data_IF_241684859064
#
_entry.id   IF_241684859064
#
_cell.length_a   1.000
_cell.length_b   1.000
_cell.length_c   1.000
_cell.angle_alpha   90.00
_cell.angle_beta   90.00
_cell.angle_gamma   90.00
#
_symmetry.space_group_name_H-M   'P 1'
#
loop_
_entity.id
_entity.type
_entity.pdbx_description
1 polymer ?
#
# COMPACT_ATOMS: atom_id res chain seq x y z
N UNK A 1 -3.74 -16.30 -7.72
CA UNK A 1 -5.10 -15.43 -7.44
C UNK A 1 -4.96 -15.14 -5.76
N UNK A 2 -5.82 -14.50 -5.63
CA UNK A 2 -5.85 -14.18 -3.68
C UNK A 2 -6.48 -15.17 -3.20
N UNK A 3 -7.83 -15.99 -3.61
CA UNK A 3 -8.18 -17.09 -3.03
C UNK A 3 -7.10 -18.45 -3.14
N UNK A 4 -6.29 -18.61 -4.02
CA UNK A 4 -5.87 -19.79 -3.77
C UNK A 4 -4.23 -20.08 -2.81
N UNK A 5 -4.04 -18.41 -2.45
CA UNK A 5 -3.01 -18.19 -1.77
C UNK A 5 -3.52 -17.81 0.04
N UNK A 6 -4.14 -16.81 -0.05
CA UNK A 6 -4.30 -16.07 1.25
C UNK A 6 -5.42 -16.78 1.92
N UNK A 7 -6.83 -17.48 0.85
CA UNK A 7 -8.00 -17.98 1.83
C UNK A 7 -7.39 -20.05 1.39
N UNK A 8 -6.27 -20.06 1.18
CA UNK A 8 -6.18 -21.60 0.87
C UNK A 8 -4.69 -22.22 2.21
N UNK A 9 -3.61 -21.86 1.45
CA UNK A 9 -2.44 -22.58 2.84
C UNK A 9 -1.81 -21.44 3.67
N UNK A 10 -1.92 -20.36 2.84
CA UNK A 10 -1.38 -19.32 3.91
C UNK A 10 -2.66 -19.31 5.31
N UNK A 11 -3.83 -18.94 4.68
CA UNK A 11 -4.92 -19.23 5.92
C UNK A 11 -4.68 -20.23 6.80
N UNK A 12 -4.53 -21.63 6.42
CA UNK A 12 -4.03 -23.01 7.22
C UNK A 12 -3.32 -22.75 8.51
N UNK A 13 -2.01 -22.05 7.93
CA UNK A 13 -0.73 -21.97 8.81
C UNK A 13 -0.96 -20.29 9.56
N UNK A 14 -1.83 -19.46 9.24
CA UNK A 14 -2.25 -18.62 9.89
C UNK A 14 -3.24 -18.85 11.46
N UNK A 15 -3.98 -20.01 10.63
CA UNK A 15 -4.99 -20.38 11.81
C UNK A 15 -4.31 -20.93 13.15
N UNK A 16 -3.54 -22.15 12.18
CA UNK A 16 -2.71 -22.99 13.22
C UNK A 16 -1.78 -22.43 14.32
N UNK A 17 -1.42 -21.15 13.67
CA UNK A 17 -0.60 -20.39 14.63
C UNK A 17 -1.17 -19.57 16.03
N UNK A 18 -2.32 -19.63 15.94
CA UNK A 18 -3.19 -18.85 16.55
C UNK A 18 -3.98 -19.59 17.74
N UNK A 19 -4.05 -21.06 17.45
CA UNK A 19 -4.62 -21.92 17.92
C UNK A 19 -5.04 -22.14 19.68
N UNK A 20 -3.47 -21.84 19.69
CA UNK A 20 -3.08 -22.08 21.51
C UNK A 20 -3.15 -21.16 22.09
N UNK A 21 -2.64 -19.55 21.05
CA UNK A 21 -2.40 -18.03 21.76
C UNK A 21 -3.73 -17.61 21.60
N UNK A 22 -4.66 -17.72 21.29
CA UNK A 22 -5.64 -17.16 21.25
C UNK A 22 -6.15 -17.15 22.66
N UNK A 23 -5.94 -17.50 23.41
CA UNK A 23 -6.19 -17.63 24.79
C UNK A 23 -6.13 -16.65 25.81
N UNK A 24 -6.94 -16.05 26.28
CA UNK A 24 -6.75 -14.96 26.73
C UNK A 24 -6.67 -13.50 26.37
N UNK A 25 -6.74 -13.58 25.57
CA UNK A 25 -7.59 -12.65 24.50
C UNK A 25 -8.46 -12.03 24.17
N UNK A 26 -8.80 -10.97 24.00
CA UNK A 26 -10.61 -10.51 24.09
C UNK A 26 -10.76 -9.81 22.50
N UNK A 27 -9.75 -9.99 21.66
CA UNK A 27 -9.87 -9.02 20.54
C UNK A 27 -8.75 -9.64 19.73
N UNK A 28 -9.12 -9.42 18.49
CA UNK A 28 -8.34 -9.52 17.74
C UNK A 28 -7.86 -8.91 16.62
N UNK A 29 -6.63 -8.62 16.10
CA UNK A 29 -6.24 -7.16 15.04
C UNK A 29 -5.65 -7.75 13.55
N UNK A 30 -5.91 -7.68 12.47
CA UNK A 30 -5.22 -8.82 11.53
C UNK A 30 -5.81 -7.61 10.13
N UNK A 31 -4.80 -7.74 9.11
CA UNK A 31 -4.87 -7.51 7.99
C UNK A 31 -6.17 -7.87 7.14
N UNK A 32 -6.69 -7.28 6.04
CA UNK A 32 -7.91 -7.82 4.79
C UNK A 32 -7.11 -9.31 4.29
N UNK A 33 -6.01 -9.16 4.38
CA UNK A 33 -5.81 -10.44 3.50
C UNK A 33 -5.75 -11.79 4.41
N UNK A 34 -5.22 -11.50 5.74
CA UNK A 34 -5.01 -12.79 6.74
C UNK A 34 -6.87 -13.05 7.10
N UNK A 35 -7.23 -13.99 6.14
CA UNK A 35 -8.07 -15.09 6.52
C UNK A 35 -8.07 -16.22 7.71
N UNK A 36 -6.49 -16.77 7.25
CA UNK A 36 -6.75 -17.41 9.24
C UNK A 36 -6.55 -17.07 10.46
N UNK A 37 -6.48 -15.91 10.48
CA UNK A 37 -6.42 -15.10 11.78
C UNK A 37 -7.97 -15.05 11.98
N UNK A 38 -8.70 -14.28 10.80
CA UNK A 38 -10.19 -14.04 10.85
C UNK A 38 -11.29 -15.44 11.27
N UNK A 39 -10.38 -16.63 10.69
CA UNK A 39 -11.15 -17.48 10.74
C UNK A 39 -11.38 -18.57 12.38
N UNK A 40 -10.07 -18.12 12.24
CA UNK A 40 -9.52 -18.64 13.81
C UNK A 40 -10.14 -17.51 15.40
N UNK A 41 -10.33 -16.38 14.80
CA UNK A 41 -11.31 -15.33 16.02
C UNK A 41 -12.36 -15.80 16.21
N UNK A 42 -12.95 -16.01 14.94
CA UNK A 42 -14.33 -16.60 14.70
C UNK A 42 -15.03 -17.84 15.26
N UNK A 43 -14.03 -18.31 15.13
CA UNK A 43 -14.16 -19.86 15.38
C UNK A 43 -13.94 -19.94 17.29
N UNK A 44 -13.03 -19.17 17.42
CA UNK A 44 -12.86 -18.98 18.92
C UNK A 44 -13.99 -18.46 19.21
N UNK A 45 -14.55 -17.62 18.37
CA UNK A 45 -15.89 -16.62 19.41
C UNK A 45 -15.00 -15.47 19.91
N UNK A 46 -14.06 -15.01 19.30
CA UNK A 46 -13.16 -13.41 19.86
C UNK A 46 -13.38 -12.71 18.63
N UNK A 47 -14.15 -11.44 19.24
CA UNK A 47 -14.14 -10.19 18.10
C UNK A 47 -13.09 -9.87 17.34
N UNK A 48 -13.05 -9.72 15.83
CA UNK A 48 -12.19 -9.25 14.84
C UNK A 48 -12.36 -8.23 14.35
N UNK A 49 -11.37 -7.36 14.37
CA UNK A 49 -10.99 -6.30 13.42
C UNK A 49 -9.71 -6.16 12.58
N UNK A 50 -10.31 -6.24 11.62
CA UNK A 50 -10.04 -6.17 9.64
C UNK A 50 -9.56 -5.20 9.39
N UNK A 51 -8.31 -4.68 9.14
CA UNK A 51 -7.54 -3.28 8.91
C UNK A 51 -7.33 -3.45 7.14
N UNK A 52 -8.06 -2.95 6.66
CA UNK A 52 -7.84 -2.73 4.84
C UNK A 52 -6.01 -2.32 5.01
N UNK A 53 -5.44 -3.18 4.04
CA UNK A 53 -3.87 -2.82 3.69
C UNK A 53 -3.62 -1.88 2.08
N UNK A 54 -4.76 -2.45 1.35
CA UNK A 54 -4.81 -2.43 -0.33
C UNK A 54 -6.10 -0.97 -0.63
N UNK A 55 -5.25 -0.40 -0.21
CA UNK A 55 -5.49 1.31 -0.76
C UNK A 55 -7.01 1.32 -1.77
N UNK A 56 -7.21 0.53 -2.76
CA UNK A 56 -7.56 0.37 -3.75
C UNK A 56 -9.46 -0.32 -3.69
N UNK A 57 -9.15 -0.51 -2.60
CA UNK A 57 -10.25 -2.11 -2.22
C UNK A 57 -10.47 -3.15 -3.12
N UNK A 58 -9.56 -2.82 -3.91
CA UNK A 58 -10.12 -4.12 -5.96
C UNK A 58 -9.29 -5.15 -5.31
N UNK A 59 -8.54 -5.46 -4.41
CA UNK A 59 -7.64 -6.55 -4.98
C UNK A 59 -8.51 -7.91 -4.31
N UNK A 60 -9.39 -7.73 -2.92
CA UNK A 60 -9.80 -8.07 -1.95
C UNK A 60 -11.34 -7.98 -2.45
N UNK A 61 -11.81 -8.79 -3.25
CA UNK A 61 -13.31 -9.04 -3.54
C UNK A 61 -13.67 -9.97 -2.90
N UNK A 62 -15.03 -9.44 -1.97
CA UNK A 62 -15.69 -10.82 -1.12
C UNK A 62 -16.60 -11.35 -2.38
N UNK A 63 -17.03 -11.31 -3.44
CA UNK A 63 -18.39 -11.94 -3.99
C UNK A 63 -17.22 -13.10 -5.27
N UNK A 64 -15.88 -12.85 -5.26
CA UNK A 64 -14.75 -14.12 -5.72
C UNK A 64 -14.57 -14.65 -4.58
N UNK A 65 -14.35 -14.56 -3.38
CA UNK A 65 -13.70 -15.30 -2.15
C UNK A 65 -14.54 -15.81 -1.56
N UNK A 66 -16.02 -15.85 -2.03
CA UNK A 66 -16.90 -16.61 -1.58
C UNK A 66 -16.57 -18.37 -1.52
N UNK A 67 -16.45 -18.91 -2.62
CA UNK A 67 -16.12 -20.48 -2.44
C UNK A 67 -14.77 -20.66 -1.85
N UNK A 68 -13.43 -20.00 -1.84
CA UNK A 68 -12.58 -20.19 -1.02
C UNK A 68 -12.75 -20.19 0.46
N UNK A 69 -13.46 -19.03 0.67
CA UNK A 69 -14.03 -19.28 2.05
C UNK A 69 -14.35 -20.02 2.83
N UNK A 70 -15.67 -20.75 2.78
CA UNK A 70 -16.24 -21.73 2.47
C UNK A 70 -16.07 -23.10 2.68
N UNK A 71 -14.52 -23.45 1.44
CA UNK A 71 -14.22 -24.38 1.86
C UNK A 71 -12.75 -24.18 2.76
N UNK A 72 -12.36 -23.43 3.45
CA UNK A 72 -11.17 -22.76 4.31
C UNK A 72 -12.40 -23.01 5.33
N UNK A 73 -13.80 -22.40 5.46
CA UNK A 73 -14.27 -22.37 6.82
C UNK A 73 -14.61 -24.13 6.84
N UNK A 74 -15.00 -24.79 6.35
CA UNK A 74 -15.08 -26.44 6.53
C UNK A 74 -13.70 -26.91 6.71
N UNK A 75 -12.90 -26.80 6.57
CA UNK A 75 -11.65 -27.13 6.79
C UNK A 75 -10.94 -26.82 8.40
N UNK A 76 -11.45 -25.26 8.97
CA UNK A 76 -11.48 -24.85 9.55
C UNK A 76 -11.98 -25.44 11.36
N UNK A 77 -13.53 -25.86 11.02
CA UNK A 77 -14.37 -26.27 11.50
C UNK A 77 -15.34 -24.93 11.70
N UNK A 78 -15.47 -23.83 11.04
CA UNK A 78 -15.55 -22.74 11.94
C UNK A 78 -17.57 -22.68 11.56
N UNK A 79 -18.52 -22.16 12.80
CA UNK A 79 -19.80 -22.34 12.29
C UNK A 79 -20.74 -21.75 11.45
N UNK A 80 -19.67 -20.43 11.01
CA UNK A 80 -21.06 -19.50 10.68
C UNK A 80 -19.53 -18.83 9.40
N UNK A 81 -20.16 -18.65 7.69
CA UNK A 81 -19.05 -18.24 6.73
C UNK A 81 -18.08 -16.85 7.37
N UNK A 82 -16.99 -17.63 6.70
CA UNK A 82 -16.13 -16.56 7.53
C UNK A 82 -16.27 -15.01 6.82
N UNK A 83 -16.58 -14.25 7.38
CA UNK A 83 -17.06 -12.61 7.07
C UNK A 83 -15.38 -12.04 7.04
N UNK A 84 -15.19 -11.86 5.57
CA UNK A 84 -13.87 -11.22 5.57
C UNK A 84 -13.74 -9.77 5.48
N UNK A 85 -14.65 -9.09 6.58
CA UNK A 85 -14.60 -7.46 7.05
C UNK A 85 -14.50 -7.49 8.66
N UNK A 86 -14.71 -8.99 9.15
CA UNK A 86 -14.55 -9.14 10.13
C UNK A 86 -15.63 -8.63 11.28
N UNK A 87 -15.73 -8.18 12.39
CA UNK A 87 -16.70 -7.58 12.64
C UNK A 87 -16.59 -5.98 12.48
N UNK A 88 -15.31 -5.51 12.88
CA UNK A 88 -15.09 -4.15 12.72
C UNK A 88 -14.57 -4.27 11.16
N UNK A 89 -14.54 -3.13 10.73
CA UNK A 89 -13.58 -2.87 9.82
C UNK A 89 -12.68 -1.60 9.36
N UNK A 90 -11.44 -1.76 9.64
CA UNK A 90 -11.14 -0.12 9.59
C UNK A 90 -10.12 0.30 8.49
N UNK A 91 -10.29 1.09 7.97
CA UNK A 91 -9.72 1.76 6.65
C UNK A 91 -8.67 2.86 6.59
N UNK A 92 -7.56 2.57 6.78
CA UNK A 92 -6.37 3.81 7.07
C UNK A 92 -6.21 4.64 5.90
N UNK A 93 -6.84 4.36 4.77
CA UNK A 93 -7.01 5.71 3.73
C UNK A 93 -8.37 6.16 3.48
N UNK A 94 -7.38 7.75 2.49
CA UNK A 94 -8.75 8.17 2.62
C UNK A 94 -10.00 7.48 1.64
N UNK A 95 -11.17 8.00 1.47
CA UNK A 95 -11.96 7.37 1.16
C UNK A 95 -11.99 7.60 -0.82
N UNK A 96 -11.24 8.72 -1.29
CA UNK A 96 -10.65 8.93 -2.62
C UNK A 96 -9.56 8.04 -3.13
N UNK A 97 -8.94 7.40 -2.75
CA UNK A 97 -8.03 6.30 -2.90
C UNK A 97 -9.07 4.90 -3.49
N UNK A 98 -9.87 5.04 -2.28
CA UNK A 98 -10.67 3.33 -2.90
C UNK A 98 -11.18 3.47 -4.72
N UNK A 99 -11.01 2.15 -5.22
CA UNK A 99 -11.94 2.64 -6.41
C UNK A 99 -13.04 2.69 -5.70
N UNK A 100 -14.15 3.24 -6.72
CA UNK A 100 -15.48 3.28 -6.80
C UNK A 100 -16.18 2.13 -7.06
N UNK A 101 -15.87 1.15 -7.90
CA UNK A 101 -16.14 -0.04 -7.99
C UNK A 101 -16.28 -1.18 -7.02
N UNK A 102 -15.44 -1.02 -6.17
CA UNK A 102 -15.39 -1.32 -4.91
C UNK A 102 -15.39 -0.48 -3.26
N UNK A 103 -16.52 -0.28 -3.18
CA UNK A 103 -16.19 0.76 -1.75
C UNK A 103 -16.16 -0.41 -0.77
N UNK A 104 -15.86 1.04 0.20
CA UNK A 104 -15.68 -0.04 1.94
C UNK A 104 -17.31 -0.24 2.13
N UNK A 105 -17.45 -1.06 3.23
CA UNK A 105 -18.80 -1.27 3.64
C UNK A 105 -19.35 -0.12 4.26
N UNK A 106 -19.97 0.02 4.64
CA UNK A 106 -21.24 1.55 5.14
C UNK A 106 -20.96 1.44 5.99
N UNK A 107 -20.62 0.54 7.17
CA UNK A 107 -19.99 0.85 8.61
C UNK A 107 -18.61 0.50 8.80
N UNK A 108 -17.71 1.28 7.79
CA UNK A 108 -16.66 0.88 7.89
C UNK A 108 -15.87 1.84 9.02
N UNK A 109 -14.73 1.96 9.72
CA UNK A 109 -14.38 2.85 10.41
C UNK A 109 -13.05 3.39 9.82
N UNK A 110 -13.56 4.65 9.09
CA UNK A 110 -12.17 5.78 8.45
C UNK A 110 -11.33 5.81 9.81
N UNK A 111 -9.83 5.84 9.18
CA UNK A 111 -9.18 6.34 10.51
C UNK A 111 -7.96 7.12 10.03
N UNK A 112 -7.32 7.85 10.36
CA UNK A 112 -6.01 8.65 9.85
C UNK A 112 -5.03 8.29 10.27
N UNK A 113 -4.85 7.77 9.10
CA UNK A 113 -2.88 7.21 8.96
C UNK A 113 -1.78 8.33 10.29
N UNK A 114 -0.50 7.73 10.16
CA UNK A 114 0.13 8.10 10.85
C UNK A 114 0.44 9.95 9.96
N UNK A 115 0.37 11.11 10.79
CA UNK A 115 0.26 12.13 10.11
C UNK A 115 1.85 12.45 9.72
N UNK A 116 3.13 12.01 9.91
CA UNK A 116 4.13 12.36 9.71
C UNK A 116 4.51 14.15 9.33
N UNK A 117 5.74 14.44 9.06
CA UNK A 117 5.87 16.13 8.96
C UNK A 117 5.66 15.67 6.86
N UNK A 118 5.05 16.90 6.69
CA UNK A 118 5.47 17.40 4.83
C UNK A 118 6.01 18.81 5.22
N UNK A 119 7.39 18.84 5.33
CA UNK A 119 8.14 20.37 4.91
C UNK A 119 7.98 20.39 3.59
N UNK A 120 8.70 21.83 3.28
CA UNK A 120 8.67 21.86 1.93
C UNK A 120 9.63 21.25 1.47
N UNK A 121 9.13 20.63 -0.12
CA UNK A 121 9.87 19.78 -1.20
C UNK A 121 11.30 20.30 -1.66
N UNK A 122 12.02 19.86 -1.56
CA UNK A 122 13.75 19.93 -1.88
C UNK A 122 14.36 19.93 -3.13
N UNK A 123 13.13 19.42 -4.00
CA UNK A 123 13.55 19.10 -5.42
C UNK A 123 14.23 17.91 -5.22
N UNK A 124 13.99 16.88 -4.65
CA UNK A 124 14.37 15.33 -4.92
C UNK A 124 13.55 14.39 -5.46
N UNK A 125 14.04 13.70 -5.67
CA UNK A 125 13.10 12.14 -6.06
C UNK A 125 13.36 11.08 -5.04
N UNK A 126 12.26 10.40 -4.79
CA UNK A 126 12.08 9.20 -4.30
C UNK A 126 12.08 7.91 -5.06
N UNK A 127 12.92 7.17 -5.23
CA UNK A 127 12.37 5.59 -6.42
C UNK A 127 12.26 4.20 -5.63
N UNK A 128 11.66 3.72 -5.89
CA UNK A 128 11.46 1.93 -5.47
C UNK A 128 10.90 1.32 -6.09
N UNK A 129 10.92 0.16 -6.43
CA UNK A 129 9.95 -1.07 -7.07
C UNK A 129 9.64 -1.99 -5.96
N UNK A 130 10.22 -1.38 -4.70
CA UNK A 130 9.27 -2.65 -3.61
C UNK A 130 10.24 -3.35 -3.04
N UNK A 131 9.74 -4.55 -2.51
CA UNK A 131 11.02 -6.16 -2.33
C UNK A 131 9.71 -7.02 -2.94
N UNK A 132 8.58 -6.67 -3.97
CA UNK A 132 8.06 -8.26 -4.12
C UNK A 132 8.52 -8.47 -5.60
N UNK A 133 8.67 -7.88 -6.03
CA UNK A 133 8.65 -7.69 -7.83
C UNK A 133 9.75 -7.21 -8.19
N UNK A 134 10.98 -6.38 -7.30
CA UNK A 134 12.29 -5.75 -7.54
C UNK A 134 13.33 -6.71 -8.04
N UNK A 135 13.75 -7.96 -7.87
CA UNK A 135 14.24 -8.50 -8.28
C UNK A 135 14.02 -9.42 -10.23
N UNK A 136 12.75 -9.45 -10.38
CA UNK A 136 12.16 -9.96 -11.53
C UNK A 136 11.70 -8.69 -12.46
N UNK A 137 12.18 -7.28 -12.10
CA UNK A 137 12.14 -6.14 -12.58
C UNK A 137 12.56 -5.96 -14.27
N UNK A 138 13.28 -6.97 -14.44
CA UNK A 138 14.62 -6.71 -15.42
C UNK A 138 15.42 -5.34 -15.28
N UNK A 139 15.31 -5.07 -16.58
CA UNK A 139 15.88 -3.73 -16.71
C UNK A 139 15.37 -2.23 -16.37
N UNK A 140 14.57 -2.14 -15.25
CA UNK A 140 14.13 -1.50 -15.07
C UNK A 140 14.36 -0.69 -13.95
N UNK A 141 15.18 -0.78 -13.34
CA UNK A 141 16.21 -0.01 -12.37
C UNK A 141 17.39 0.61 -13.18
N UNK A 142 18.08 -0.07 -14.16
CA UNK A 142 18.44 0.93 -15.26
C UNK A 142 18.09 2.02 -16.32
N UNK A 143 16.89 1.78 -16.29
CA UNK A 143 15.99 3.17 -17.03
C UNK A 143 15.44 3.78 -16.00
N UNK A 144 15.27 3.39 -15.16
CA UNK A 144 15.13 4.40 -13.67
C UNK A 144 16.50 5.23 -13.84
N UNK A 145 17.31 4.88 -13.34
CA UNK A 145 18.65 5.44 -13.25
C UNK A 145 19.40 6.33 -14.21
N UNK A 146 19.43 5.96 -15.36
CA UNK A 146 19.95 6.63 -16.45
C UNK A 146 18.34 7.67 -16.47
N UNK A 147 17.31 7.47 -16.13
CA UNK A 147 16.03 8.93 -16.32
C UNK A 147 16.59 10.03 -15.59
N UNK A 148 17.04 9.47 -13.87
CA UNK A 148 16.96 10.24 -12.71
C UNK A 148 18.59 10.86 -13.30
N UNK A 149 19.44 10.36 -13.87
CA UNK A 149 20.77 10.82 -14.55
C UNK A 149 20.71 11.79 -15.04
N UNK A 150 19.54 11.64 -15.83
CA UNK A 150 19.13 12.87 -17.03
C UNK A 150 18.63 13.80 -16.65
N UNK A 151 17.89 14.12 -15.41
CA UNK A 151 17.20 15.20 -14.63
C UNK A 151 17.84 16.16 -14.00
N UNK A 152 19.27 15.72 -13.68
CA UNK A 152 20.38 16.14 -13.05
C UNK A 152 19.75 16.80 -10.89
N UNK A 153 18.62 16.25 -10.70
CA UNK A 153 17.99 16.25 -10.15
C UNK A 153 18.52 15.69 -8.66
N UNK A 154 18.56 15.90 -7.43
CA UNK A 154 18.93 14.67 -6.44
C UNK A 154 17.94 13.58 -5.91
N UNK A 155 18.61 12.51 -6.22
CA UNK A 155 17.98 11.38 -6.05
C UNK A 155 18.09 10.44 -5.04
N UNK A 156 17.04 9.61 -4.60
CA UNK A 156 17.73 8.06 -3.92
C UNK A 156 16.03 7.16 -4.40
N UNK A 157 17.29 5.56 -4.38
CA UNK A 157 16.52 5.28 -5.45
C UNK A 157 16.69 3.65 -4.12
N UNK A 158 15.86 3.20 -3.47
CA UNK A 158 15.65 1.73 -2.81
C UNK A 158 15.34 0.74 -3.33
N UNK A 159 16.54 -0.09 -3.39
CA UNK A 159 16.24 -1.44 -4.61
C UNK A 159 15.74 -2.24 -4.02
N UNK A 160 15.34 -2.74 -2.91
CA UNK A 160 15.20 -3.79 -1.63
C UNK A 160 16.38 -4.34 -1.24
N UNK A 161 16.21 -5.70 -0.26
CA UNK A 161 17.74 -6.05 0.56
C UNK A 161 18.24 -7.00 -0.04
N UNK A 162 17.62 -7.64 -1.45
CA UNK A 162 17.86 -8.96 -2.23
C UNK A 162 19.11 -8.43 -3.61
N UNK A 163 19.20 -7.07 -3.86
CA UNK A 163 19.56 -6.54 -4.45
C UNK A 163 21.35 -5.31 -4.13
N UNK A 164 22.58 -5.75 -4.88
CA UNK A 164 23.68 -5.01 -4.48
C UNK A 164 23.58 -3.71 -5.45
N UNK A 165 23.50 -2.83 -4.66
CA UNK A 165 23.68 -1.61 -5.13
C UNK A 165 24.81 -0.94 -5.92
N UNK A 166 25.74 -1.87 -6.51
CA UNK A 166 26.96 -2.16 -6.54
C UNK A 166 26.89 -2.55 -8.36
N UNK A 167 25.71 -3.14 -8.25
CA UNK A 167 25.42 -4.09 -9.55
C UNK A 167 24.90 -2.97 -10.72
N UNK A 168 24.75 -1.54 -10.41
CA UNK A 168 24.21 -0.65 -11.27
C UNK A 168 25.71 0.36 -11.34
N UNK A 169 26.69 -0.37 -11.16
CA UNK A 169 28.16 0.61 -11.07
C UNK A 169 27.84 2.27 -10.24
N UNK A 170 28.97 2.68 -11.27
CA UNK A 170 28.98 4.48 -10.70
C UNK A 170 27.76 5.22 -10.96
N UNK A 171 27.16 5.85 -9.89
CA UNK A 171 25.90 6.71 -10.14
C UNK A 171 26.63 8.23 -10.43
N UNK A 172 26.04 9.09 -10.54
CA UNK A 172 26.72 10.57 -10.58
C UNK A 172 26.29 10.96 -9.05
N UNK A 173 26.66 12.01 -8.24
CA UNK A 173 27.21 12.32 -7.35
C UNK A 173 25.70 12.81 -6.67
N UNK A 174 24.66 12.95 -7.66
CA UNK A 174 22.89 13.13 -7.11
C UNK A 174 22.52 12.50 -7.18
N UNK A 175 22.92 11.44 -7.23
CA UNK A 175 22.03 9.69 -7.50
C UNK A 175 22.17 8.82 -5.95
N UNK A 176 21.98 8.79 -5.49
CA UNK A 176 22.46 7.53 -4.38
C UNK A 176 21.18 6.39 -4.61
N UNK A 177 22.21 4.88 -4.26
CA UNK A 177 21.29 3.90 -4.67
C UNK A 177 21.63 3.24 -3.64
N UNK A 178 21.04 2.72 -2.50
CA UNK A 178 20.39 2.16 -1.47
C UNK A 178 19.99 0.97 -1.21
N UNK A 179 19.77 -0.16 -0.53
CA UNK A 179 19.20 -1.66 -0.22
C UNK A 179 17.86 -1.09 0.49
N UNK A 180 17.64 -0.19 1.41
CA UNK A 180 16.89 0.21 2.01
C UNK A 180 17.47 1.67 2.82
N UNK A 181 15.93 2.47 2.48
CA UNK A 181 15.77 3.92 2.86
C UNK A 181 14.83 4.05 3.93
N UNK A 182 14.82 4.61 5.01
CA UNK A 182 13.42 5.00 5.74
C UNK A 182 12.41 5.87 5.40
N UNK A 183 11.77 5.37 4.40
CA UNK A 183 10.70 6.72 3.53
C UNK A 183 9.65 7.24 4.21
N UNK A 184 9.81 7.02 5.88
CA UNK A 184 9.14 8.35 6.71
C UNK A 184 9.94 9.08 6.98
N UNK A 185 11.40 8.98 6.81
CA UNK A 185 12.84 10.41 6.80
C UNK A 185 12.56 10.95 4.93
N UNK A 186 12.74 10.12 4.05
CA UNK A 186 12.86 10.64 3.14
C UNK A 186 11.87 11.06 2.27
N UNK A 187 10.21 10.20 2.01
CA UNK A 187 9.43 10.90 1.35
C UNK A 187 8.66 12.57 1.12
N UNK A 188 8.75 12.84 3.18
CA UNK A 188 8.36 14.10 3.41
C UNK A 188 9.04 15.21 2.65
N UNK A 189 10.54 15.05 2.29
CA UNK A 189 11.28 15.99 1.35
C UNK A 189 10.72 15.77 0.13
N UNK A 190 10.45 15.07 -0.48
CA UNK A 190 10.63 14.56 -1.65
C UNK A 190 9.62 15.49 -2.68
N UNK A 191 10.08 16.14 -3.81
CA UNK A 191 8.85 16.70 -5.20
C UNK A 191 8.38 15.78 -6.05
N UNK A 192 8.86 14.32 -6.25
CA UNK A 192 8.61 13.38 -6.85
C UNK A 192 8.49 11.96 -5.96
N UNK A 193 7.40 11.24 -5.87
CA UNK A 193 8.00 9.95 -5.37
C UNK A 193 7.60 8.51 -6.77
N UNK A 194 8.59 8.08 -7.37
CA UNK A 194 8.02 6.73 -8.56
C UNK A 194 8.72 5.51 -7.64
N UNK A 195 7.49 5.19 -8.02
CA UNK A 195 7.55 3.82 -7.22
C UNK A 195 6.61 2.64 -8.02
N UNK A 196 6.31 1.13 -7.92
CA UNK A 196 6.27 0.00 -8.15
C UNK A 196 4.44 0.13 -8.20
N UNK A 197 3.52 0.87 -7.07
CA UNK A 197 2.02 0.92 -6.62
C UNK A 197 1.78 0.37 -5.67
N UNK A 198 2.55 -0.46 -4.84
CA UNK A 198 2.08 -0.90 -3.37
C UNK A 198 1.55 0.35 -2.47
N UNK A 199 0.16 -0.06 -2.09
CA UNK A 199 -0.49 0.72 -1.11
C UNK A 199 -0.13 1.28 -0.43
N UNK A 200 1.07 1.02 0.91
CA UNK A 200 2.08 1.14 1.54
C UNK A 200 2.58 2.77 0.96
N UNK A 201 3.03 2.37 -0.12
CA UNK A 201 3.70 3.68 -0.77
C UNK A 201 2.92 4.41 -1.61
N UNK A 202 1.54 4.55 -1.54
CA UNK A 202 0.58 5.27 -2.49
C UNK A 202 0.35 6.35 -1.14
N UNK A 203 -0.27 5.53 -0.14
CA UNK A 203 -0.07 6.41 1.16
C UNK A 203 0.72 6.78 1.72
N UNK A 204 2.10 6.48 2.02
CA UNK A 204 3.65 7.32 2.56
C UNK A 204 3.48 8.78 1.13
N UNK A 205 3.25 8.24 0.03
CA UNK A 205 3.66 9.59 -0.68
C UNK A 205 2.39 10.72 -1.07
N UNK A 206 1.58 10.62 -0.39
CA UNK A 206 0.49 11.44 -0.02
C UNK A 206 0.38 11.73 0.92
N UNK A 207 0.75 11.49 2.04
CA UNK A 207 1.50 11.55 3.24
C UNK A 207 2.34 12.59 3.35
N UNK A 208 3.15 12.55 2.44
CA UNK A 208 4.91 13.26 2.24
C UNK A 208 4.17 14.63 1.65
N UNK A 209 3.26 14.43 1.04
CA UNK A 209 2.65 15.91 0.11
C UNK A 209 3.14 15.50 -1.45
N UNK A 210 3.56 14.14 -1.98
CA UNK A 210 4.89 14.13 -3.58
C UNK A 210 3.99 13.50 -4.29
N UNK A 211 3.67 14.40 -4.96
CA UNK A 211 3.26 13.54 -6.14
C UNK A 211 3.83 12.28 -6.89
N UNK A 212 3.59 11.82 -7.68
CA UNK A 212 3.95 10.21 -8.08
C UNK A 212 3.82 9.80 -9.46
N UNK A 213 4.76 8.98 -9.96
CA UNK A 213 5.07 8.45 -10.86
C UNK A 213 4.87 6.67 -11.14
N UNK A 214 3.99 6.02 -11.79
CA UNK A 214 3.73 4.75 -10.85
C UNK A 214 4.01 3.68 -11.82
N UNK A 215 4.46 2.67 -11.77
CA UNK A 215 5.23 1.50 -12.79
C UNK A 215 4.49 0.06 -12.27
N UNK A 216 3.60 -0.18 -12.40
CA UNK A 216 2.44 -1.25 -12.21
C UNK A 216 3.33 -2.57 -12.62
N UNK A 217 4.10 -3.33 -11.79
CA UNK A 217 3.97 -4.50 -12.23
C UNK A 217 3.07 -5.96 -12.04
N UNK A 218 2.38 -6.01 -10.89
CA UNK A 218 1.41 -6.72 -10.24
C UNK A 218 0.71 -6.37 -8.90
N UNK A 219 -0.21 -7.64 -8.54
CA UNK A 219 -0.97 -8.05 -7.20
C UNK A 219 -2.12 -6.60 -7.42
N UNK A 220 -2.07 -6.01 -6.24
CA UNK A 220 -2.68 -4.42 -6.40
C UNK A 220 -2.25 -3.26 -6.94
N UNK A 221 -0.90 -3.12 -7.26
CA UNK A 221 -0.29 -2.06 -7.98
C UNK A 221 -1.09 -1.86 -9.24
N UNK A 222 -1.71 -2.44 -9.81
CA UNK A 222 -2.73 -1.62 -11.30
C UNK A 222 -3.71 -0.83 -10.86
N UNK A 223 -4.64 -1.35 -9.72
CA UNK A 223 -5.53 -0.85 -9.05
C UNK A 223 -4.85 0.70 -8.28
N UNK A 224 -3.84 0.81 -7.79
CA UNK A 224 -3.22 2.27 -7.30
C UNK A 224 -2.96 3.14 -8.38
N UNK A 225 -2.24 2.52 -9.71
CA UNK A 225 -2.13 3.40 -10.33
C UNK A 225 -3.41 3.73 -11.35
N UNK A 226 -4.69 3.33 -11.29
CA UNK A 226 -5.76 3.75 -11.77
C UNK A 226 -6.07 4.55 -10.67
N UNK A 227 -6.28 4.58 -9.54
CA UNK A 227 -6.50 5.28 -8.28
C UNK A 227 -5.93 6.97 -8.39
N UNK A 228 -4.28 6.43 -8.47
CA UNK A 228 -3.76 7.92 -8.67
C UNK A 228 -3.41 8.67 -10.35
N UNK A 229 -4.21 7.66 -11.09
CA UNK A 229 -4.67 8.80 -12.86
C UNK A 229 -5.71 9.36 -12.32
N UNK A 230 -6.80 8.67 -11.96
CA UNK A 230 -8.26 9.18 -11.65
C UNK A 230 -8.19 10.48 -10.82
N UNK A 231 -7.53 10.26 -9.75
CA UNK A 231 -7.57 11.65 -8.86
C UNK A 231 -6.62 12.39 -9.38
N UNK A 232 -5.64 12.09 -10.31
CA UNK A 232 -4.53 13.19 -10.74
C UNK A 232 -3.46 13.49 -10.29
N UNK A 233 -3.07 12.64 -9.01
CA UNK A 233 -2.36 12.68 -8.08
C UNK A 233 -0.66 12.61 -8.56
N UNK A 234 -0.87 12.18 -10.63
CA UNK A 234 0.33 11.71 -10.55
C UNK A 234 0.62 11.12 -12.19
N UNK A 235 1.61 10.23 -12.58
CA UNK A 235 0.92 9.40 -13.62
C UNK A 235 1.56 8.30 -13.89
N UNK A 236 1.00 7.49 -14.77
CA UNK A 236 1.18 5.89 -14.87
C UNK A 236 1.85 5.63 -16.25
N UNK A 237 2.91 5.25 -15.88
CA UNK A 237 3.82 4.41 -16.90
C UNK A 237 3.79 2.93 -17.01
N UNK A 238 3.73 2.28 -18.42
CA UNK A 238 3.46 1.18 -18.48
C UNK A 238 5.62 0.27 -18.04
N UNK A 239 5.52 -0.67 -16.96
CA UNK A 239 7.07 -1.08 -16.65
C UNK A 239 7.61 -1.96 -17.89
N UNK A 240 7.16 -2.69 -18.87
CA UNK A 240 7.54 -3.12 -19.96
C UNK A 240 7.50 -2.41 -20.96
N UNK A 241 7.36 -1.14 -21.60
CA UNK A 241 7.74 0.06 -22.65
C UNK A 241 8.36 1.54 -22.53
N UNK A 242 7.68 2.06 -21.24
CA UNK A 242 8.59 3.43 -20.37
C UNK A 242 9.98 3.15 -20.41
N UNK A 243 10.57 3.74 -21.56
CA UNK A 243 12.33 3.90 -21.68
C UNK A 243 12.67 5.05 -20.58
N UNK A 244 14.30 4.86 -20.57
CA UNK A 244 14.59 6.09 -19.88
C UNK A 244 14.33 7.43 -19.98
N UNK A 245 14.15 7.80 -21.22
CA UNK A 245 13.60 9.45 -22.20
C UNK A 245 12.45 9.18 -21.37
N UNK A 246 11.66 8.58 -21.70
CA UNK A 246 9.58 8.50 -21.24
C UNK A 246 9.99 9.12 -19.50
N UNK A 247 10.46 8.06 -18.91
CA UNK A 247 10.68 8.52 -17.74
C UNK A 247 10.68 9.80 -16.57
N UNK A 248 12.35 10.20 -17.75
CA UNK A 248 12.83 11.58 -17.35
C UNK A 248 12.00 12.84 -17.60
N UNK A 249 11.24 12.32 -18.72
CA UNK A 249 10.13 13.70 -19.36
C UNK A 249 8.97 13.44 -18.52
N UNK A 250 8.56 12.68 -17.93
CA UNK A 250 7.22 12.58 -17.32
C UNK A 250 8.04 12.59 -15.67
N UNK A 251 8.93 12.62 -15.30
CA UNK A 251 10.04 13.21 -14.32
C UNK A 251 9.37 14.80 -14.30
N UNK A 252 10.53 15.72 -15.30
CA UNK A 252 10.21 16.62 -15.65
C UNK A 252 9.27 17.67 -15.71
N UNK A 253 8.19 16.90 -15.84
CA UNK A 253 6.76 17.16 -16.27
C UNK A 253 6.03 17.07 -14.57
N UNK A 254 6.25 16.37 -14.31
CA UNK A 254 5.68 16.35 -13.05
C UNK A 254 6.26 17.09 -11.69
N UNK A 255 7.45 16.89 -12.06
CA UNK A 255 8.01 18.52 -11.02
C UNK A 255 7.70 19.63 -11.81
N UNK A 256 7.23 20.03 -12.73
CA UNK A 256 6.70 21.37 -12.90
C UNK A 256 4.77 21.23 -12.98
N UNK A 257 4.34 20.24 -12.66
CA UNK A 257 3.03 20.54 -12.21
C UNK A 257 2.33 20.41 -11.27
N UNK A 258 2.24 21.46 -10.83
CA UNK A 258 1.31 22.36 -10.05
C UNK A 258 0.13 22.23 -9.30
N UNK A 259 -1.17 21.40 -10.78
CA UNK A 259 -2.19 20.49 -10.28
C UNK A 259 -2.15 19.27 -9.48
N UNK A 260 -0.87 18.48 -10.25
CA UNK A 260 -0.82 17.99 -9.26
C UNK A 260 -0.41 17.85 -7.78
N UNK A 261 0.34 18.82 -7.32
CA UNK A 261 1.04 19.24 -6.17
C UNK A 261 -0.12 19.50 -5.13
N UNK A 262 -1.00 20.13 -5.91
CA UNK A 262 -2.11 21.17 -5.06
C UNK A 262 -3.40 20.13 -4.79
N UNK A 263 -3.36 19.20 -5.63
CA UNK A 263 -4.45 17.73 -5.46
C UNK A 263 -4.11 17.05 -3.90
N UNK A 264 -2.58 16.89 -4.50
CA UNK A 264 -1.84 15.73 -3.68
C UNK A 264 -2.33 16.45 -2.20
N UNK A 265 -1.64 17.79 -1.83
CA UNK A 265 -1.82 18.50 -1.18
C UNK A 265 -3.32 18.46 -0.19
N UNK A 266 -4.50 18.61 -1.08
CA UNK A 266 -5.65 18.69 -0.94
C UNK A 266 -6.16 17.11 -0.14
N UNK A 267 -5.66 15.85 -0.75
CA UNK A 267 -6.04 14.42 -0.44
C UNK A 267 -5.61 14.63 0.76
N UNK A 268 -3.89 14.93 0.91
CA UNK A 268 -3.52 14.40 2.56
C UNK A 268 -4.41 15.52 3.46
N UNK A 269 -4.56 16.69 3.47
CA UNK A 269 -5.22 17.63 4.26
C UNK A 269 -6.98 16.38 4.41
N UNK A 270 -7.48 15.59 3.67
CA UNK A 270 -8.60 15.06 3.81
C UNK A 270 -8.24 14.19 4.81
N UNK A 271 -7.32 13.47 4.53
CA UNK A 271 -6.92 12.34 5.16
C UNK A 271 -6.84 12.66 6.49
N UNK A 272 -5.75 13.49 6.99
CA UNK A 272 -5.38 14.39 8.58
C UNK A 272 -6.85 14.37 8.70
N UNK A 273 -7.90 14.60 8.41
CA UNK A 273 -9.39 15.24 9.36
C UNK A 273 -10.00 13.89 9.47
N UNK A 274 -9.78 12.39 9.02
CA UNK A 274 -10.10 11.35 9.62
C UNK A 274 -9.93 11.10 10.89
N UNK A 275 -10.62 10.63 11.53
CA UNK A 275 -11.18 10.16 12.98
C UNK A 275 -9.26 9.51 13.50
N UNK A 276 -8.49 9.84 14.34
CA UNK A 276 -7.19 9.32 15.25
C UNK A 276 -7.56 8.11 15.08
N UNK A 277 -7.01 7.30 15.26
CA UNK A 277 -6.77 6.04 15.54
C UNK A 277 -7.14 5.70 17.40
N UNK A 278 -6.92 6.55 18.43
CA UNK A 278 -6.92 6.68 19.80
C UNK A 278 -8.63 6.93 19.39
N UNK A 279 -9.33 7.47 18.27
CA UNK A 279 -10.95 7.52 18.56
C UNK A 279 -11.51 6.22 18.07
N UNK A 280 -10.74 5.77 16.96
CA UNK A 280 -11.34 4.04 16.61
C UNK A 280 -10.83 2.98 17.88
N UNK A 281 -9.59 2.97 18.55
CA UNK A 281 -9.62 2.07 20.08
C UNK A 281 -10.70 2.36 21.17
N UNK A 282 -11.17 4.05 21.85
CA UNK A 282 -12.05 4.24 22.03
C UNK A 282 -13.87 4.00 21.68
N UNK A 283 -13.93 3.67 20.50
CA UNK A 283 -15.05 3.17 19.80
C UNK A 283 -15.03 1.48 20.09
N UNK A 284 -13.65 1.44 19.56
CA UNK A 284 -13.82 -0.25 19.77
C UNK A 284 -13.90 -0.74 20.87
N UNK A 285 -13.50 -0.10 22.04
CA UNK A 285 -13.76 -0.39 23.56
C UNK A 285 -15.02 0.09 24.69
N UNK A 286 -15.56 0.71 23.86
CA UNK A 286 -16.83 1.11 24.09
C UNK A 286 -18.16 0.00 23.32
N UNK A 287 -18.05 -0.62 22.68
CA UNK A 287 -18.65 -1.80 21.83
C UNK A 287 -18.76 -3.04 22.24
N UNK A 288 -17.24 -3.44 22.56
CA UNK A 288 -16.98 -4.79 23.32
C UNK A 288 -17.31 -4.69 24.98
N UNK A 289 -17.65 -3.84 25.68
CA UNK A 289 -18.19 -3.91 27.05
C UNK A 289 -19.40 -4.31 27.21
#
# INVERSE_FOLDING_TARGET
MVEGHFAGRAALVAAAALDDELRGYDLVVCDEVDFGAIAAAQRARIPVVVVAVIASGALVRPGRLTDALDVLSNQLGVPEPIRPYGDFFVVPFAPPMRDPHFPAPADALWMQPDAGSAPDPDGSIVATLGTEFNTESGDLFDRILKALSATGAPAVVAIGRDLNPERFGSQPPQVRVEQFVDFDVVIPHASVVLHHGGSGLFLRSVMGGAPQIVLPMGADQPFTADSVSRIGLGRVLDPITATAHTIAETITDLLADERARHRTAQLRRSTLRLPKPSTIVEHLESVLQ
#
